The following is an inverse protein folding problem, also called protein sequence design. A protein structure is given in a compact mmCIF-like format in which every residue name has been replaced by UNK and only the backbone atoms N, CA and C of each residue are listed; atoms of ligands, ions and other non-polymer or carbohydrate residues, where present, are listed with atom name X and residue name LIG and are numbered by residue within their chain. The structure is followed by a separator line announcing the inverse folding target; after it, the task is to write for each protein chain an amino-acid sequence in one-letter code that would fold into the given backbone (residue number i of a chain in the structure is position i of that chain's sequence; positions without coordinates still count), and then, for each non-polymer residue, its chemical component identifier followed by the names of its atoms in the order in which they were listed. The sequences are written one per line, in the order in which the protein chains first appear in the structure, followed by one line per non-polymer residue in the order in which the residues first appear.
data_IF_565176702168
#
_entry.id   IF_565176702168
#
_cell.length_a   1.000
_cell.length_b   1.000
_cell.length_c   1.000
_cell.angle_alpha   90.00
_cell.angle_beta   90.00
_cell.angle_gamma   90.00
#
_symmetry.space_group_name_H-M   'P 1'
#
loop_
_entity.id
_entity.type
_entity.pdbx_description
1 polymer ?
#
# COMPACT_ATOMS: atom_id res chain seq x y z
N UNK A 1 -12.21 2.09 2.09
CA UNK A 1 -10.93 1.83 1.52
C UNK A 1 -10.59 1.95 0.00
N UNK A 2 -9.75 3.53 -0.36
CA UNK A 2 -9.86 3.19 -1.97
C UNK A 2 -8.71 1.83 -2.30
N UNK A 3 -9.00 1.24 -3.28
CA UNK A 3 -8.00 0.15 -3.59
C UNK A 3 -8.68 0.18 -5.64
N UNK A 4 -7.31 0.45 -6.08
CA UNK A 4 -7.85 0.05 -7.40
C UNK A 4 -6.83 -1.36 -7.68
N UNK A 5 -7.14 -1.85 -8.72
CA UNK A 5 -6.21 -3.03 -8.94
C UNK A 5 -5.79 -3.13 -10.24
N UNK A 6 -4.45 -3.34 -11.01
CA UNK A 6 -3.91 -2.42 -12.26
C UNK A 6 -3.96 -3.93 -13.05
N UNK A 7 -4.30 -3.63 -14.28
CA UNK A 7 -4.53 -4.47 -15.34
C UNK A 7 -3.87 -4.17 -16.65
N UNK A 8 -3.45 -4.76 -17.62
CA UNK A 8 -2.99 -4.57 -18.68
C UNK A 8 -4.06 -4.98 -19.95
N UNK A 9 -4.08 -3.51 -21.11
CA UNK A 9 -5.08 -3.87 -22.37
C UNK A 9 -4.72 -3.09 -22.80
N UNK A 10 -4.39 -3.74 -24.07
CA UNK A 10 -3.67 -3.23 -25.14
C UNK A 10 -2.41 -2.40 -25.17
N UNK A 11 -1.32 -3.14 -24.30
CA UNK A 11 -0.20 -2.63 -23.98
C UNK A 11 -0.26 -1.40 -22.57
N UNK A 12 -1.56 -0.90 -22.64
CA UNK A 12 -1.87 0.17 -21.36
C UNK A 12 -2.06 -0.70 -20.20
N UNK A 13 -1.60 0.12 -19.05
CA UNK A 13 -1.80 0.04 -18.04
C UNK A 13 -2.99 0.63 -17.13
N UNK A 14 -3.79 0.19 -16.71
CA UNK A 14 -5.17 0.49 -16.51
C UNK A 14 -5.66 0.32 -15.42
N UNK A 15 -6.67 0.72 -14.56
CA UNK A 15 -6.80 0.64 -12.69
C UNK A 15 -8.28 0.56 -13.26
N UNK A 16 -8.92 -0.81 -12.55
CA UNK A 16 -10.45 -0.94 -12.12
C UNK A 16 -10.30 -0.88 -10.57
N UNK A 17 -11.36 -0.40 -9.95
CA UNK A 17 -11.82 -0.07 -8.43
C UNK A 17 -12.18 -1.99 -8.06
N UNK A 18 -11.65 -2.02 -6.93
CA UNK A 18 -12.01 -3.46 -6.12
C UNK A 18 -13.22 -3.31 -5.85
N UNK A 19 -13.85 -4.65 -6.30
CA UNK A 19 -15.29 -4.02 -5.69
C UNK A 19 -15.98 -4.41 -4.51
N UNK A 20 -15.16 -4.95 -3.77
CA UNK A 20 -15.68 -4.91 -2.23
C UNK A 20 -14.67 -6.09 -1.44
N UNK A 21 -14.61 -6.51 -0.31
CA UNK A 21 -13.63 -6.71 0.89
C UNK A 21 -13.70 -8.51 -0.05
N UNK A 22 -14.73 -9.27 -0.43
CA UNK A 22 -14.79 -10.54 -1.18
C UNK A 22 -13.61 -10.56 -2.15
N UNK A 23 -13.60 -9.51 -3.04
CA UNK A 23 -12.56 -9.43 -4.38
C UNK A 23 -11.40 -9.04 -3.87
N UNK A 24 -11.09 -8.46 -2.73
CA UNK A 24 -9.71 -7.98 -2.31
C UNK A 24 -9.25 -8.91 -1.93
N UNK A 25 -9.90 -9.80 -1.07
CA UNK A 25 -9.29 -11.12 -0.47
C UNK A 25 -8.72 -12.56 -1.82
N UNK A 26 -9.97 -12.45 -2.91
CA UNK A 26 -9.74 -13.08 -4.08
C UNK A 26 -8.81 -12.70 -4.87
N UNK A 27 -8.27 -11.50 -5.04
CA UNK A 27 -6.98 -10.87 -5.69
C UNK A 27 -5.75 -11.00 -4.71
N UNK A 28 -6.04 -10.75 -3.32
CA UNK A 28 -5.13 -11.44 -2.51
C UNK A 28 -4.36 -12.45 -2.52
N UNK A 29 -5.31 -13.57 -2.31
CA UNK A 29 -4.75 -15.42 -2.35
C UNK A 29 -4.83 -15.83 -3.52
N UNK A 30 -4.95 -14.95 -5.49
CA UNK A 30 -4.43 -15.24 -6.39
C UNK A 30 -3.11 -16.28 -6.32
N UNK A 31 -3.27 -17.45 -6.93
CA UNK A 31 -2.33 -18.56 -7.13
C UNK A 31 -0.94 -17.58 -7.61
N UNK A 32 -0.96 -16.69 -8.27
CA UNK A 32 0.24 -15.69 -8.68
C UNK A 32 0.71 -15.19 -7.86
N UNK A 33 0.52 -14.43 -6.89
CA UNK A 33 0.60 -14.26 -5.59
C UNK A 33 1.96 -15.17 -4.57
N UNK A 34 1.49 -16.54 -4.92
CA UNK A 34 2.76 -17.22 -4.17
C UNK A 34 3.94 -17.53 -4.89
N UNK A 35 4.36 -16.74 -5.44
CA UNK A 35 5.44 -16.67 -6.14
C UNK A 35 6.58 -16.05 -5.36
N UNK A 36 7.91 -16.04 -5.90
CA UNK A 36 9.31 -15.43 -5.25
C UNK A 36 9.62 -13.90 -6.01
N UNK A 37 8.88 -14.28 -7.07
CA UNK A 37 9.14 -12.77 -7.95
C UNK A 37 8.04 -12.17 -7.84
N UNK A 38 8.13 -10.88 -7.24
CA UNK A 38 6.98 -10.17 -6.71
C UNK A 38 6.42 -9.32 -8.15
N UNK A 39 7.00 -9.36 -9.37
CA UNK A 39 6.61 -9.12 -10.76
C UNK A 39 5.38 -9.79 -11.18
N UNK A 40 5.28 -11.02 -10.53
CA UNK A 40 4.21 -11.95 -11.17
C UNK A 40 2.97 -11.53 -10.04
N UNK A 41 2.93 -11.15 -9.04
CA UNK A 41 2.14 -10.35 -8.29
C UNK A 41 0.51 -9.55 -8.79
N UNK A 42 -0.33 -9.89 -8.14
CA UNK A 42 -1.14 -8.64 -8.75
C UNK A 42 -0.79 -7.66 -7.83
N UNK A 43 -1.05 -6.07 -8.68
CA UNK A 43 -0.61 -4.73 -8.54
C UNK A 43 -1.76 -4.09 -7.81
N UNK A 44 -1.79 -3.04 -6.83
CA UNK A 44 -2.75 -2.56 -6.60
C UNK A 44 -1.88 -0.93 -6.01
N UNK A 45 -3.25 -0.12 -6.69
CA UNK A 45 -3.12 1.21 -6.19
C UNK A 45 -4.00 1.61 -5.00
N UNK A 46 -3.55 2.36 -3.81
CA UNK A 46 -4.77 3.15 -2.84
C UNK A 46 -4.09 4.32 -2.76
N UNK A 47 -3.58 5.21 -3.49
CA UNK A 47 -3.25 6.58 -3.22
C UNK A 47 -4.14 7.78 -3.97
N UNK A 48 -4.30 7.04 -5.25
CA UNK A 48 -5.00 8.04 -6.15
C UNK A 48 -6.12 6.89 -7.46
N UNK A 49 -6.97 8.70 -7.69
CA UNK A 49 -8.09 7.96 -8.84
C UNK A 49 -7.63 7.89 -10.04
N UNK A 50 -8.31 6.50 -10.40
CA UNK A 50 -7.65 7.03 -12.63
C UNK A 50 -7.26 7.97 -13.41
N UNK A 51 -7.00 8.37 -14.01
CA UNK A 51 -7.26 9.41 -15.05
C UNK A 51 -8.15 9.25 -15.89
N UNK A 52 -8.70 10.21 -16.97
CA UNK A 52 -9.90 10.14 -17.87
C UNK A 52 -9.99 8.65 -18.55
N UNK A 53 -8.77 8.36 -19.16
CA UNK A 53 -8.43 6.79 -20.12
C UNK A 53 -8.70 5.60 -18.69
N UNK A 54 -8.63 5.87 -17.81
CA UNK A 54 -8.47 5.17 -16.87
C UNK A 54 -7.31 4.47 -16.57
N UNK A 55 -6.32 5.40 -16.92
CA UNK A 55 -5.16 4.98 -16.88
C UNK A 55 -4.29 5.27 -15.51
N UNK A 56 -3.16 4.01 -14.95
CA UNK A 56 -2.52 5.08 -13.63
C UNK A 56 -1.39 6.09 -14.25
N UNK A 57 -0.75 5.80 -15.12
CA UNK A 57 0.48 6.97 -15.62
C UNK A 57 -0.36 7.69 -15.78
N UNK A 58 0.24 9.31 -15.21
CA UNK A 58 -0.18 10.57 -15.44
C UNK A 58 -1.72 10.59 -14.25
N UNK A 59 -1.67 10.26 -13.65
CA UNK A 59 -2.52 10.21 -12.62
C UNK A 59 -2.63 11.48 -12.28
N UNK A 60 -3.60 12.37 -11.41
CA UNK A 60 -3.10 13.28 -10.55
C UNK A 60 -3.80 14.08 -9.38
N UNK A 61 -5.13 12.89 -9.39
CA UNK A 61 -6.20 12.94 -8.61
C UNK A 61 -6.23 12.01 -7.46
N UNK A 62 -6.21 12.64 -6.15
CA UNK A 62 -6.03 11.61 -4.77
C UNK A 62 -6.89 11.11 -4.74
N UNK A 63 -6.99 10.01 -3.81
CA UNK A 63 -8.12 8.99 -3.37
C UNK A 63 -8.34 9.18 -1.75
N UNK A 64 -9.03 8.89 -1.65
CA UNK A 64 -9.67 8.83 0.24
C UNK A 64 -8.61 8.43 0.74
N UNK A 65 -7.80 7.31 0.28
CA UNK A 65 -6.76 6.89 1.00
C UNK A 65 -5.20 7.17 0.75
N UNK A 66 -4.55 6.48 1.43
CA UNK A 66 -2.95 6.82 1.43
C UNK A 66 -2.30 5.06 1.23
N UNK A 67 -1.72 5.67 0.39
CA UNK A 67 -0.87 3.69 0.49
C UNK A 67 0.89 4.59 1.48
N UNK A 68 1.03 3.24 2.28
CA UNK A 68 2.35 3.76 3.07
C UNK A 68 3.03 2.47 2.98
N UNK A 69 4.59 2.82 2.38
CA UNK A 69 5.08 1.25 2.14
C UNK A 69 6.35 1.30 3.69
N UNK A 70 6.87 0.72 4.37
CA UNK A 70 7.53 0.06 5.38
C UNK A 70 8.63 -0.96 4.98
N UNK A 71 9.87 -0.63 5.15
CA UNK A 71 10.67 -1.41 4.56
C UNK A 71 12.12 -1.49 5.76
N UNK A 72 12.78 -2.31 5.86
CA UNK A 72 13.76 -2.52 6.67
C UNK A 72 14.66 -3.40 6.33
N UNK A 73 15.95 -2.82 6.58
CA UNK A 73 17.16 -3.13 5.97
C UNK A 73 17.21 -5.42 6.99
N UNK A 74 17.11 -6.24 6.01
CA UNK A 74 17.03 -7.34 7.20
C UNK A 74 18.07 -7.60 7.26
N UNK A 75 19.48 -7.18 7.18
CA UNK A 75 20.93 -7.22 7.52
C UNK A 75 21.19 -6.48 8.96
N UNK A 76 20.26 -5.56 9.31
CA UNK A 76 20.14 -4.70 10.54
C UNK A 76 20.32 -5.87 11.59
N UNK A 77 21.42 -5.89 12.79
CA UNK A 77 21.32 -6.39 14.16
C UNK A 77 19.43 -6.20 14.67
N UNK A 78 18.69 -5.38 14.55
CA UNK A 78 17.70 -4.64 14.88
C UNK A 78 16.48 -4.96 14.29
N UNK A 79 16.89 -5.80 12.95
CA UNK A 79 15.55 -6.08 12.30
C UNK A 79 14.58 -6.85 12.41
N UNK A 80 14.44 -7.67 13.36
CA UNK A 80 13.66 -9.07 14.09
C UNK A 80 12.51 -8.13 14.98
N UNK A 81 13.65 -7.29 15.20
CA UNK A 81 12.76 -6.54 16.97
C UNK A 81 11.66 -5.14 16.42
N UNK A 82 12.21 -4.73 15.51
CA UNK A 82 11.72 -3.78 14.05
C UNK A 82 10.07 -4.59 13.49
N UNK A 83 10.63 -5.23 13.06
CA UNK A 83 9.17 -6.34 12.40
C UNK A 83 8.55 -6.56 13.56
N UNK A 84 9.13 -6.60 14.36
CA UNK A 84 7.59 -7.69 15.68
C UNK A 84 6.89 -6.24 16.11
N UNK A 85 7.73 -4.77 15.95
CA UNK A 85 7.00 -3.60 16.38
C UNK A 85 6.01 -3.32 15.99
N UNK A 86 5.97 -3.14 14.41
CA UNK A 86 5.37 -2.20 13.59
C UNK A 86 3.81 -2.65 14.15
N UNK A 87 3.30 -4.20 14.21
CA UNK A 87 2.10 -4.34 14.03
C UNK A 87 1.42 -4.06 15.53
N UNK A 88 2.35 -3.75 16.52
CA UNK A 88 1.56 -3.06 17.59
C UNK A 88 1.42 -1.59 17.53
N UNK A 89 2.32 -0.70 17.36
CA UNK A 89 2.92 0.12 16.82
C UNK A 89 1.36 1.00 16.20
N UNK A 90 1.39 0.08 14.95
CA UNK A 90 0.12 0.76 14.07
C UNK A 90 -1.28 0.12 14.95
N UNK A 91 -0.83 -0.97 15.03
CA UNK A 91 -2.60 -1.61 15.84
C UNK A 91 -3.32 -0.11 17.74
N UNK A 92 -1.76 0.17 17.53
CA UNK A 92 -2.03 1.22 19.20
C UNK A 92 -2.29 2.42 19.07
N UNK A 93 -1.92 2.74 17.22
CA UNK A 93 -2.35 4.10 16.78
C UNK A 93 -3.58 3.64 16.23
N UNK A 94 -4.34 2.99 15.68
CA UNK A 94 -5.37 2.75 14.67
C UNK A 94 -6.36 3.99 14.60
N UNK A 95 -6.95 4.53 15.61
CA UNK A 95 -8.12 5.58 15.59
C UNK A 95 -7.55 6.12 15.09
N UNK A 96 -6.23 6.91 15.71
CA UNK A 96 -6.02 8.27 15.27
C UNK A 96 -5.38 8.50 13.62
N UNK A 97 -4.41 7.13 13.06
CA UNK A 97 -3.67 6.75 11.77
C UNK A 97 -5.68 7.31 10.77
N UNK A 98 -6.74 6.43 11.37
CA UNK A 98 -7.76 6.12 10.60
C UNK A 98 -7.42 4.72 9.55
N UNK A 99 -6.58 3.79 10.05
CA UNK A 99 -6.04 2.41 9.98
C UNK A 99 -7.00 2.06 9.00
N UNK A 100 -7.21 1.68 7.76
CA UNK A 100 -7.93 0.72 6.45
C UNK A 100 -7.01 -0.44 6.43
N UNK A 101 -5.93 -0.58 6.50
CA UNK A 101 -5.19 -1.92 5.98
C UNK A 101 -3.91 -2.17 6.74
N UNK A 102 -3.39 -3.26 7.10
CA UNK A 102 -2.33 -3.52 7.43
C UNK A 102 -2.02 -4.80 6.99
N UNK A 103 -1.04 -5.04 6.43
CA UNK A 103 -0.37 -6.74 6.04
C UNK A 103 1.84 -5.95 5.60
N UNK A 104 1.93 -7.60 5.90
CA UNK A 104 3.40 -7.45 5.68
C UNK A 104 3.58 -7.55 4.12
N UNK A 105 4.83 -7.08 4.13
CA UNK A 105 5.37 -6.73 2.14
C UNK A 105 5.71 -7.92 1.60
N UNK A 106 5.88 -8.11 0.36
CA UNK A 106 6.53 -9.45 -0.21
C UNK A 106 7.45 -9.71 0.70
N UNK A 107 8.68 -8.49 0.92
CA UNK A 107 9.81 -8.96 1.31
C UNK A 107 10.25 -8.72 2.89
N UNK A 108 10.39 -7.25 3.14
CA UNK A 108 11.17 -6.87 4.06
C UNK A 108 10.32 -5.95 4.87
N UNK A 109 8.77 -5.47 4.87
CA UNK A 109 8.47 -4.40 5.90
C UNK A 109 7.07 -5.10 5.73
N UNK A 110 6.09 -3.58 5.66
CA UNK A 110 4.65 -3.94 5.83
C UNK A 110 4.09 -2.91 4.82
N UNK A 111 3.03 -2.71 4.43
CA UNK A 111 1.92 -2.12 3.82
C UNK A 111 0.69 -1.64 4.58
N UNK A 112 0.56 -0.23 4.43
CA UNK A 112 -0.06 0.43 5.35
C UNK A 112 -1.29 1.50 4.52
N UNK A 113 -2.41 1.05 4.54
CA UNK A 113 -3.11 1.94 4.11
C UNK A 113 -4.06 2.95 5.02
N UNK A 114 -4.17 4.04 5.46
CA UNK A 114 -4.79 4.72 6.20
C UNK A 114 -5.81 5.86 5.80
N UNK A 115 -7.09 6.69 6.30
CA UNK A 115 -7.52 7.97 5.75
C UNK A 115 -6.60 8.78 5.64
N UNK A 116 -6.91 9.50 4.44
CA UNK A 116 -6.28 10.49 3.93
C UNK A 116 -6.96 12.14 4.96
N UNK A 117 -5.64 12.62 5.54
CA UNK A 117 -6.05 13.87 6.10
C UNK A 117 -6.42 15.05 4.82
N UNK A 118 -7.65 15.51 5.07
CA UNK A 118 -7.59 16.54 4.25
C UNK A 118 -7.22 17.88 4.21
N UNK A 119 -6.51 18.69 3.05
CA UNK A 119 -6.01 19.90 3.13
C UNK A 119 -4.30 19.28 3.38
N UNK A 120 -4.17 18.35 3.58
CA UNK A 120 -2.29 18.03 3.25
C UNK A 120 -2.02 17.16 1.98
N UNK A 121 -1.00 17.47 1.57
CA UNK A 121 -0.57 16.77 0.37
C UNK A 121 -0.20 15.32 0.88
N UNK A 122 0.26 14.50 -0.37
CA UNK A 122 0.57 13.09 -0.17
C UNK A 122 1.76 12.90 0.49
N UNK A 123 2.74 13.56 0.35
CA UNK A 123 4.17 13.88 1.19
C UNK A 123 3.54 14.02 2.79
N UNK A 124 2.90 15.24 2.93
CA UNK A 124 2.91 15.63 4.15
C UNK A 124 1.87 14.72 5.15
N UNK A 125 0.81 13.46 4.57
CA UNK A 125 0.37 12.77 4.73
C UNK A 125 1.01 11.55 5.67
N UNK A 126 2.24 11.20 4.53
CA UNK A 126 2.97 10.42 4.82
C UNK A 126 4.16 10.80 6.17
N UNK A 127 4.07 11.87 6.16
CA UNK A 127 5.33 12.19 6.91
C UNK A 127 4.11 12.40 8.62
N UNK A 128 3.27 12.93 8.42
CA UNK A 128 2.20 13.09 9.74
C UNK A 128 2.29 11.36 10.14
N UNK A 129 1.91 10.38 9.09
CA UNK A 129 1.54 9.33 9.49
C UNK A 129 3.21 8.33 10.06
N UNK A 130 3.84 9.00 9.75
CA UNK A 130 5.32 8.14 9.99
C UNK A 130 5.59 8.77 11.37
N UNK A 131 5.53 10.15 11.54
CA UNK A 131 5.78 10.87 12.79
C UNK A 131 4.65 10.12 14.16
N UNK A 132 3.47 9.75 13.49
CA UNK A 132 2.08 9.26 14.43
C UNK A 132 3.07 7.57 14.97
N UNK A 133 3.56 6.91 13.87
CA UNK A 133 3.70 5.81 14.70
C UNK A 133 4.90 5.60 14.78
N UNK A 134 6.30 6.51 14.59
CA UNK A 134 7.61 6.87 15.01
C UNK A 134 8.45 5.24 14.21
N UNK A 135 7.88 5.36 12.92
CA UNK A 135 8.42 4.31 11.93
C UNK A 135 8.99 5.63 10.68
N UNK A 136 9.98 5.39 9.98
CA UNK A 136 10.10 5.68 8.54
C UNK A 136 9.36 4.77 7.23
N UNK A 137 8.96 5.65 6.63
CA UNK A 137 8.42 5.30 5.32
C UNK A 137 8.97 5.02 3.99
N UNK A 138 9.04 4.31 3.26
CA UNK A 138 9.86 4.58 1.78
C UNK A 138 9.68 5.33 1.19
N UNK A 139 10.25 5.91 0.50
CA UNK A 139 9.87 7.54 0.07
C UNK A 139 9.06 7.51 -2.15
N UNK A 140 9.26 6.30 -2.17
CA UNK A 140 8.32 6.15 -3.29
C UNK A 140 7.45 6.23 -3.07
N UNK A 141 6.39 5.94 -1.99
CA UNK A 141 5.10 6.20 -1.58
C UNK A 141 4.61 7.76 -1.57
N UNK A 142 5.73 8.77 -1.83
CA UNK A 142 5.09 10.18 -1.81
C UNK A 142 4.78 10.13 -3.83
N UNK A 143 4.69 9.43 -4.70
CA UNK A 143 4.18 9.10 -5.96
C UNK A 143 3.02 8.11 -5.63
N UNK A 144 2.12 9.34 -5.81
CA UNK A 144 0.57 8.82 -5.76
C UNK A 144 0.13 7.72 -6.46
N UNK A 145 1.09 7.44 -7.52
CA UNK A 145 0.65 6.27 -8.51
C UNK A 145 1.82 5.19 -8.12
N UNK A 146 2.19 4.78 -6.87
CA UNK A 146 2.98 3.85 -6.45
C UNK A 146 2.27 2.90 -6.45
N UNK A 147 2.43 1.26 -7.13
CA UNK A 147 2.02 0.51 -7.32
C UNK A 147 2.53 -0.33 -5.72
N UNK A 148 1.50 -1.88 -5.58
CA UNK A 148 2.15 -2.29 -4.14
C UNK A 148 2.07 -3.59 -4.83
N UNK A 149 2.82 -4.46 -4.57
CA UNK A 149 2.52 -5.92 -4.44
C UNK A 149 2.07 -6.21 -3.78
N UNK A 150 0.93 -7.52 -4.17
CA UNK A 150 0.53 -7.85 -2.46
C UNK A 150 0.47 -9.35 -2.65
N UNK A 151 1.13 -9.87 -1.41
CA UNK A 151 1.40 -11.08 -0.70
C UNK A 151 -0.07 -12.04 -0.56
N UNK A 152 0.22 -12.69 -0.47
CA UNK A 152 -1.28 -13.71 0.29
C UNK A 152 -1.73 -13.10 1.55
N UNK A 153 -2.86 -13.73 2.20
CA UNK A 153 -3.49 -12.63 3.17
C UNK A 153 -3.13 -13.84 4.68
N UNK A 154 -2.40 -14.92 4.12
CA UNK A 154 -1.37 -16.17 4.92
C UNK A 154 -0.26 -15.97 5.26
N UNK A 155 0.37 -14.68 5.10
CA UNK A 155 1.74 -14.47 5.24
C UNK A 155 1.80 -13.51 5.89
#
# INVERSE_FOLDING_TARGET
MSAFVIYYKDGAKLMRPVKDETEYRLLRDAERNRTADKHHMVQMNYSCLPNENGALKGATRLSRSVGMDIDFDPKAPDYEVKMAQVPELVMGKKEELGLLMLERSANKGFHIVFRRRPGLSQEENLKWASRLLGVEYDKGAKDITRVFFTPPTDR
#
